data_IF_692474102756
#
_entry.id   IF_692474102756
#
_cell.length_a   1.000
_cell.length_b   1.000
_cell.length_c   1.000
_cell.angle_alpha   90.00
_cell.angle_beta   90.00
_cell.angle_gamma   90.00
#
_symmetry.space_group_name_H-M   'P 1'
#
loop_
_entity.id
_entity.type
_entity.pdbx_description
1 polymer ?
#
# COMPACT_ATOMS: atom_id res chain seq x y z
N UNK A 1 -1.15 7.09 8.51
CA UNK A 1 -0.06 8.28 8.54
C UNK A 1 -0.10 9.11 7.78
N UNK A 2 0.61 10.42 8.10
CA UNK A 2 0.73 11.00 6.78
C UNK A 2 2.10 11.26 6.82
N UNK A 3 2.75 11.59 5.28
CA UNK A 3 3.95 11.81 4.86
C UNK A 3 3.63 12.95 3.82
N UNK A 4 4.70 13.96 3.60
CA UNK A 4 5.07 15.03 2.82
C UNK A 4 6.35 14.66 1.94
N UNK A 5 6.09 14.62 0.56
CA UNK A 5 7.53 13.75 -0.17
C UNK A 5 7.13 15.09 -1.46
N UNK A 6 8.85 15.12 -1.62
CA UNK A 6 8.77 16.31 -2.71
C UNK A 6 7.09 17.62 -2.78
N UNK A 7 6.83 18.01 -1.79
CA UNK A 7 5.40 18.74 -1.65
C UNK A 7 4.51 18.10 -2.18
N UNK A 8 4.36 16.87 -2.17
CA UNK A 8 3.06 16.37 -2.10
C UNK A 8 2.77 15.46 -1.12
N UNK A 9 1.38 15.90 -0.62
CA UNK A 9 0.90 14.60 0.54
C UNK A 9 0.50 13.57 0.35
N UNK A 10 0.86 12.74 1.40
CA UNK A 10 0.61 11.08 0.98
C UNK A 10 -0.03 10.65 2.27
N UNK A 11 -1.40 10.48 2.62
CA UNK A 11 -2.31 10.33 3.75
C UNK A 11 -2.97 9.49 3.73
N UNK A 12 -2.69 7.80 4.02
CA UNK A 12 -3.41 6.99 4.69
C UNK A 12 -4.72 6.95 5.40
N UNK A 13 -4.99 7.86 5.62
CA UNK A 13 -6.24 8.15 6.82
C UNK A 13 -7.70 8.55 5.99
N UNK A 14 -7.13 9.16 4.95
CA UNK A 14 -8.45 9.68 3.80
C UNK A 14 -8.18 8.87 2.65
N UNK A 15 -7.71 8.35 2.43
CA UNK A 15 -7.22 7.68 0.86
C UNK A 15 -7.97 6.46 0.76
N UNK A 16 -8.87 5.59 0.05
CA UNK A 16 -9.78 5.07 -0.24
C UNK A 16 -8.58 3.94 -0.59
N UNK A 17 -8.32 2.48 0.38
CA UNK A 17 -7.47 1.51 -0.06
C UNK A 17 -7.94 0.84 -1.20
N UNK A 18 -7.36 0.61 -1.98
CA UNK A 18 -7.58 -0.17 -3.51
C UNK A 18 -7.26 -1.91 -3.76
N UNK A 19 -6.35 -2.17 -2.87
CA UNK A 19 -6.17 -3.39 -2.50
C UNK A 19 -5.15 -3.37 -1.66
N UNK A 20 -4.87 -4.58 -0.55
CA UNK A 20 -4.00 -4.78 0.93
C UNK A 20 -3.87 -5.91 0.69
N UNK A 21 -2.60 -6.50 1.27
CA UNK A 21 -2.05 -7.75 1.66
C UNK A 21 -1.56 -8.09 2.62
N UNK A 22 -1.64 -8.25 3.63
CA UNK A 22 -1.31 -8.73 5.23
C UNK A 22 -0.90 -10.14 5.19
N UNK A 23 0.88 -9.96 5.79
CA UNK A 23 1.28 -11.12 5.72
C UNK A 23 1.54 -11.32 7.79
N UNK A 24 1.39 -12.28 7.90
CA UNK A 24 1.97 -12.12 9.88
C UNK A 24 2.15 -13.59 9.85
N UNK A 25 2.79 -14.21 10.82
CA UNK A 25 2.83 -14.77 11.49
C UNK A 25 3.68 -14.45 13.00
N UNK A 26 4.01 -15.33 14.09
CA UNK A 26 3.86 -14.95 15.75
C UNK A 26 4.91 -13.96 15.74
N UNK A 27 6.13 -14.03 14.84
CA UNK A 27 7.21 -12.94 15.11
C UNK A 27 7.59 -11.60 14.30
N UNK A 28 6.96 -11.84 12.76
CA UNK A 28 6.45 -11.53 11.45
C UNK A 28 5.50 -10.80 11.01
N UNK A 29 4.92 -9.31 11.09
CA UNK A 29 3.79 -8.93 10.89
C UNK A 29 4.07 -7.47 10.12
N UNK A 30 3.56 -7.88 8.54
CA UNK A 30 3.90 -7.10 7.32
C UNK A 30 2.45 -6.64 6.77
N UNK A 31 2.00 -5.24 6.39
CA UNK A 31 0.74 -5.04 5.59
C UNK A 31 1.41 -3.69 4.78
N UNK A 32 0.76 -3.96 3.53
CA UNK A 32 1.50 -3.52 1.51
C UNK A 32 -0.33 -2.95 2.21
N UNK A 33 -0.37 -1.93 1.54
CA UNK A 33 -1.52 -1.07 1.29
C UNK A 33 -1.75 -0.28 0.24
N UNK A 34 -2.49 -0.66 -1.01
CA UNK A 34 -1.96 0.43 -2.24
C UNK A 34 -3.88 1.57 -1.93
N UNK A 35 -3.36 2.46 -2.28
CA UNK A 35 -3.75 3.85 -2.01
C UNK A 35 -3.78 4.53 -3.22
N UNK A 36 -4.84 5.30 -3.59
CA UNK A 36 -4.76 6.24 -4.74
C UNK A 36 -4.93 7.10 -4.57
N UNK A 37 -4.56 8.49 -5.33
CA UNK A 37 -4.55 10.15 -5.05
C UNK A 37 -5.39 10.26 -5.71
N UNK A 38 -6.27 11.95 -5.22
CA UNK A 38 -7.24 11.99 -6.48
C UNK A 38 -6.47 12.74 -7.62
N UNK A 39 -4.81 12.84 -7.81
CA UNK A 39 -4.41 13.21 -9.08
C UNK A 39 -4.52 12.23 -10.06
N UNK A 40 -5.03 11.04 -9.55
CA UNK A 40 -4.44 9.60 -10.82
C UNK A 40 -3.31 9.20 -10.43
N UNK A 41 -2.78 9.76 -9.16
CA UNK A 41 -1.31 8.65 -9.01
C UNK A 41 -1.76 7.73 -7.95
N UNK A 42 -0.65 7.25 -7.33
CA UNK A 42 -0.58 6.09 -6.33
C UNK A 42 0.46 6.00 -5.37
N UNK A 43 0.22 5.51 -4.32
CA UNK A 43 1.34 5.68 -3.21
C UNK A 43 0.88 4.16 -2.39
N UNK A 44 2.18 3.67 -2.26
CA UNK A 44 2.29 1.83 -1.44
C UNK A 44 2.63 2.24 -0.34
N UNK A 45 1.55 2.02 0.77
CA UNK A 45 1.89 2.15 2.14
C UNK A 45 2.93 0.82 2.14
N UNK A 46 3.35 0.60 3.24
CA UNK A 46 4.00 -0.64 3.68
C UNK A 46 4.71 -0.39 5.08
N UNK A 47 3.85 -1.34 6.31
CA UNK A 47 4.12 -1.46 7.64
C UNK A 47 4.89 -2.65 8.10
N UNK A 48 6.37 -2.90 8.67
CA UNK A 48 6.23 -3.99 8.96
C UNK A 48 6.64 -3.23 10.60
N UNK A 49 6.99 -4.72 11.33
CA UNK A 49 7.22 -4.67 12.62
C UNK A 49 8.40 -3.70 13.68
N UNK A 50 9.09 -2.97 12.70
CA UNK A 50 9.91 -2.40 13.06
C UNK A 50 9.75 -1.15 12.14
N UNK A 51 9.27 -0.63 10.96
CA UNK A 51 9.43 0.58 10.25
C UNK A 51 8.20 0.57 9.41
N UNK A 52 7.80 1.93 8.94
CA UNK A 52 6.18 2.28 8.08
C UNK A 52 7.15 3.15 7.53
N UNK A 53 6.85 3.08 5.65
CA UNK A 53 7.41 3.55 4.60
C UNK A 53 6.20 4.05 3.82
N UNK A 54 6.40 4.85 2.70
CA UNK A 54 5.22 5.50 2.28
C UNK A 54 6.05 5.46 0.43
N UNK A 55 5.66 5.17 -0.70
CA UNK A 55 6.50 5.06 -1.78
C UNK A 55 5.96 5.28 -3.19
N UNK A 56 5.98 6.58 -3.53
CA UNK A 56 5.40 7.12 -4.38
C UNK A 56 5.07 6.20 -5.85
N UNK A 57 3.97 5.70 -6.40
CA UNK A 57 4.15 5.12 -7.35
C UNK A 57 2.98 6.19 -8.89
N UNK A 58 3.53 5.54 -9.96
CA UNK A 58 2.78 6.04 -11.46
C UNK A 58 1.41 5.02 -11.14
N UNK A 59 0.65 5.07 -12.31
CA UNK A 59 -0.28 4.13 -12.27
C UNK A 59 -0.09 2.83 -13.31
N UNK A 60 1.20 2.93 -13.73
CA UNK A 60 1.64 1.56 -14.51
C UNK A 60 2.42 1.00 -13.41
N UNK A 61 3.17 1.74 -12.46
CA UNK A 61 3.50 0.80 -11.40
C UNK A 61 2.77 0.12 -10.45
N UNK A 62 1.49 1.14 -10.48
CA UNK A 62 0.45 0.66 -9.90
C UNK A 62 -0.43 -0.71 -10.20
N UNK A 63 -0.57 -1.14 -11.32
CA UNK A 63 -0.70 -1.81 -11.91
C UNK A 63 -0.31 -2.89 -12.08
N UNK A 64 1.05 -3.06 -12.42
CA UNK A 64 1.98 -3.84 -12.18
C UNK A 64 2.12 -4.78 -10.86
N UNK A 65 2.23 -3.50 -9.68
CA UNK A 65 1.56 -4.27 -8.64
C UNK A 65 0.82 -4.93 -7.92
N UNK A 66 -0.67 -4.53 -8.57
CA UNK A 66 -1.85 -5.40 -8.64
C UNK A 66 -1.96 -6.51 -9.18
N UNK A 67 -1.05 -6.76 -10.59
CA UNK A 67 -1.12 -7.79 -11.02
C UNK A 67 -0.09 -9.04 -10.88
N UNK A 68 1.44 -8.49 -9.93
CA UNK A 68 2.20 -9.38 -9.62
C UNK A 68 1.37 -9.41 -8.42
N UNK A 69 0.58 -9.23 -7.01
CA UNK A 69 0.42 -9.99 -6.04
C UNK A 69 -1.25 -9.99 -6.25
N UNK A 70 -1.84 -10.36 -7.16
CA UNK A 70 -3.45 -11.02 -7.29
C UNK A 70 -3.10 -12.01 -6.61
N UNK A 71 -2.66 -13.06 -6.27
CA UNK A 71 -2.54 -14.09 -5.30
C UNK A 71 -2.85 -14.10 -3.63
N UNK A 72 -1.58 -13.01 -3.36
CA UNK A 72 -1.79 -12.55 -2.09
C UNK A 72 -3.31 -11.79 -1.87
N UNK A 73 -3.37 -10.97 -2.31
CA UNK A 73 -4.40 -9.71 -2.22
C UNK A 73 -5.88 -10.96 -1.94
N UNK A 74 -5.82 -11.67 -2.92
CA UNK A 74 -7.23 -12.76 -3.16
C UNK A 74 -6.85 -13.53 -1.33
N UNK A 75 -5.83 -13.92 -1.27
CA UNK A 75 -5.71 -14.79 0.46
C UNK A 75 -6.35 -14.08 1.28
N UNK A 76 -5.51 -12.73 1.26
CA UNK A 76 -5.53 -11.65 2.17
C UNK A 76 -7.52 -11.51 2.27
N UNK A 77 -8.18 -11.44 1.49
CA UNK A 77 -9.43 -11.32 1.42
C UNK A 77 -10.01 -12.76 2.02
N UNK A 78 -9.59 -13.74 2.44
CA UNK A 78 -10.23 -14.89 3.03
C UNK A 78 -10.02 -14.96 4.17
N UNK A 79 -9.06 -14.62 5.08
CA UNK A 79 -9.06 -13.91 6.22
C UNK A 79 -9.81 -13.37 6.95
#
# INVERSE_FOLDING_TARGET
>A
MKKVLKGKVYCTETAKEVARIENGCIFYHSVKILFPKKTGEYFLYEKNVVDESIEPYTKEEADAWLKRHKAEIEETKKT
#
